data_IF_321327725207
#
_entry.id   IF_321327725207
#
_cell.length_a   1.000
_cell.length_b   1.000
_cell.length_c   1.000
_cell.angle_alpha   90.00
_cell.angle_beta   90.00
_cell.angle_gamma   90.00
#
_symmetry.space_group_name_H-M   'P 1'
#
loop_
_entity.id
_entity.type
_entity.pdbx_description
1 polymer ?
#
# COMPACT_ATOMS: atom_id res chain seq x y z
N UNK A 1 -33.64 -12.23 -34.56
CA UNK A 1 -32.42 -12.39 -34.01
C UNK A 1 -31.83 -14.01 -33.05
N UNK A 2 -31.82 -14.99 -33.41
CA UNK A 2 -31.31 -16.37 -32.25
C UNK A 2 -30.51 -15.77 -31.43
N UNK A 3 -30.60 -15.63 -29.76
CA UNK A 3 -29.98 -15.48 -28.94
C UNK A 3 -29.61 -16.96 -28.70
N UNK A 4 -28.19 -17.28 -28.00
CA UNK A 4 -27.60 -18.60 -27.53
C UNK A 4 -27.61 -18.15 -25.72
N UNK A 5 -28.04 -18.76 -25.15
CA UNK A 5 -27.56 -18.82 -23.50
C UNK A 5 -27.22 -19.73 -22.53
N UNK A 6 -25.68 -19.69 -21.98
CA UNK A 6 -24.90 -20.48 -21.56
C UNK A 6 -25.11 -19.77 -20.04
N UNK A 7 -26.16 -20.93 -19.15
CA UNK A 7 -25.73 -21.18 -18.02
C UNK A 7 -24.14 -21.71 -17.18
N UNK A 8 -24.08 -21.05 -16.28
CA UNK A 8 -22.76 -21.91 -15.78
C UNK A 8 -22.78 -22.17 -14.06
N UNK A 9 -23.46 -21.33 -13.47
CA UNK A 9 -23.76 -21.75 -12.40
C UNK A 9 -25.37 -20.65 -11.93
N UNK A 10 -25.91 -20.58 -10.74
CA UNK A 10 -26.88 -20.15 -10.63
C UNK A 10 -26.75 -18.55 -10.42
N UNK A 11 -25.68 -18.11 -10.21
CA UNK A 11 -25.20 -16.80 -10.51
C UNK A 11 -24.85 -16.19 -11.73
N UNK A 12 -23.91 -17.08 -12.33
CA UNK A 12 -23.02 -16.63 -13.96
C UNK A 12 -23.84 -17.23 -15.36
N UNK A 13 -24.08 -16.06 -16.27
CA UNK A 13 -24.48 -16.97 -17.08
C UNK A 13 -23.93 -16.04 -18.44
N UNK A 14 -24.23 -16.25 -19.55
CA UNK A 14 -23.80 -15.79 -20.82
C UNK A 14 -24.54 -15.82 -22.24
N UNK A 15 -24.83 -14.55 -23.07
CA UNK A 15 -25.72 -14.68 -23.76
C UNK A 15 -24.57 -14.30 -24.84
N UNK A 16 -24.80 -15.18 -26.36
CA UNK A 16 -24.90 -14.39 -27.57
C UNK A 16 -25.74 -13.19 -28.09
N UNK A 17 -25.87 -12.53 -28.63
CA UNK A 17 -26.74 -11.51 -29.11
C UNK A 17 -26.14 -10.66 -30.24
N UNK A 18 -26.74 -10.80 -31.28
CA UNK A 18 -26.30 -9.68 -32.15
C UNK A 18 -24.65 -9.70 -32.60
N UNK A 19 -24.27 -11.05 -32.18
CA UNK A 19 -22.65 -11.27 -32.89
C UNK A 19 -21.63 -10.68 -32.00
N UNK A 20 -22.40 -10.88 -30.49
CA UNK A 20 -21.06 -10.26 -29.47
C UNK A 20 -22.18 -11.15 -28.11
N UNK A 21 -20.95 -11.40 -27.28
CA UNK A 21 -20.93 -11.97 -26.05
C UNK A 21 -21.04 -11.18 -25.27
N UNK A 22 -22.34 -11.31 -23.70
CA UNK A 22 -22.28 -10.85 -22.87
C UNK A 22 -22.56 -11.32 -21.54
N UNK A 23 -22.10 -11.41 -20.52
CA UNK A 23 -22.02 -11.77 -19.02
C UNK A 23 -22.72 -10.98 -18.45
N UNK A 24 -23.55 -11.79 -17.42
CA UNK A 24 -24.93 -11.58 -16.76
C UNK A 24 -24.44 -12.04 -15.29
N UNK A 25 -24.75 -11.69 -14.61
CA UNK A 25 -24.34 -11.95 -13.06
C UNK A 25 -26.20 -11.85 -12.27
N UNK A 26 -26.46 -12.54 -11.64
CA UNK A 26 -27.81 -12.65 -11.16
C UNK A 26 -29.03 -12.12 -12.20
N UNK A 27 -28.57 -12.84 -13.78
CA UNK A 27 -29.56 -11.65 -14.31
C UNK A 27 -29.05 -10.45 -14.91
N UNK A 28 -28.54 -9.97 -14.58
CA UNK A 28 -27.96 -8.41 -14.75
C UNK A 28 -26.86 -8.49 -15.41
N UNK A 29 -26.85 -7.46 -16.88
CA UNK A 29 -25.37 -7.72 -17.52
C UNK A 29 -24.31 -6.79 -16.69
N UNK A 30 -23.33 -8.03 -17.01
CA UNK A 30 -22.16 -7.33 -16.43
C UNK A 30 -21.31 -6.46 -17.28
N UNK A 31 -21.19 -4.98 -17.00
CA UNK A 31 -20.46 -4.12 -17.96
C UNK A 31 -18.68 -3.93 -17.78
N UNK A 32 -18.37 -4.43 -17.25
CA UNK A 32 -16.66 -3.97 -16.93
C UNK A 32 -15.62 -5.56 -17.72
N UNK A 33 -16.31 -5.08 -18.84
CA UNK A 33 -15.26 -5.45 -19.66
C UNK A 33 -14.30 -4.32 -20.24
N UNK A 34 -13.47 -3.62 -19.66
CA UNK A 34 -12.71 -2.93 -21.09
C UNK A 34 -11.30 -3.42 -21.92
N UNK A 35 -11.14 -4.71 -21.61
CA UNK A 35 -9.74 -5.38 -22.57
C UNK A 35 -10.07 -7.27 -22.38
N UNK A 36 -9.56 -7.45 -23.43
CA UNK A 36 -10.12 -8.93 -24.10
C UNK A 36 -8.70 -9.41 -24.71
N UNK A 37 -8.82 -11.26 -24.04
CA UNK A 37 -8.19 -12.30 -24.53
C UNK A 37 -6.18 -12.12 -24.66
N UNK A 38 -5.60 -12.97 -24.28
CA UNK A 38 -3.93 -13.07 -24.47
C UNK A 38 -4.09 -14.18 -25.24
N UNK A 39 -2.91 -14.09 -26.54
CA UNK A 39 -2.74 -15.01 -27.09
C UNK A 39 -0.91 -15.14 -27.21
N UNK A 40 -0.30 -16.12 -26.69
CA UNK A 40 0.92 -15.76 -26.70
C UNK A 40 1.84 -17.02 -27.29
N UNK A 41 2.52 -16.78 -28.30
CA UNK A 41 3.35 -17.25 -29.00
C UNK A 41 4.30 -18.39 -28.09
N UNK A 42 4.62 -19.63 -28.50
CA UNK A 42 5.20 -20.43 -27.96
C UNK A 42 6.85 -20.01 -27.74
N UNK A 43 7.20 -19.18 -28.83
CA UNK A 43 8.26 -18.85 -29.28
C UNK A 43 9.00 -17.98 -28.04
N UNK A 44 8.55 -16.92 -27.36
CA UNK A 44 8.30 -16.48 -26.36
C UNK A 44 8.44 -16.72 -25.20
N UNK A 45 8.12 -17.95 -24.88
CA UNK A 45 7.48 -18.24 -23.45
C UNK A 45 9.23 -18.39 -22.41
N UNK A 46 10.20 -18.13 -23.57
CA UNK A 46 11.72 -18.22 -22.35
C UNK A 46 11.90 -16.68 -22.01
N UNK A 47 11.02 -15.35 -22.76
CA UNK A 47 11.32 -14.04 -21.76
C UNK A 47 9.91 -14.12 -20.82
N UNK A 48 9.17 -14.56 -20.80
CA UNK A 48 8.42 -14.45 -19.37
C UNK A 48 8.26 -15.30 -18.30
N UNK A 49 9.97 -16.21 -18.19
CA UNK A 49 9.61 -17.44 -17.04
C UNK A 49 10.54 -16.40 -16.04
N UNK A 50 10.45 -15.56 -15.99
CA UNK A 50 10.78 -15.06 -14.37
C UNK A 50 9.37 -14.26 -13.59
N UNK A 51 8.22 -13.82 -14.36
CA UNK A 51 7.20 -13.56 -14.14
C UNK A 51 6.05 -14.32 -12.74
N UNK A 52 5.67 -13.94 -12.17
CA UNK A 52 4.84 -14.64 -10.49
C UNK A 52 2.89 -14.41 -11.22
N UNK A 53 2.75 -13.36 -11.97
CA UNK A 53 1.35 -13.46 -12.55
C UNK A 53 1.24 -12.64 -14.16
N UNK A 54 0.00 -13.32 -14.46
CA UNK A 54 -0.67 -13.05 -15.72
C UNK A 54 -0.50 -11.33 -15.84
N UNK A 55 -0.92 -10.58 -14.66
CA UNK A 55 -1.20 -9.01 -14.30
C UNK A 55 0.05 -8.44 -14.70
N UNK A 56 1.77 -9.08 -14.83
CA UNK A 56 3.04 -8.45 -14.87
C UNK A 56 3.30 -8.70 -16.57
N UNK A 57 2.15 -9.36 -17.07
CA UNK A 57 2.86 -9.39 -18.31
C UNK A 57 1.64 -8.48 -19.34
N UNK A 58 0.47 -8.20 -18.67
CA UNK A 58 -0.30 -7.13 -19.45
C UNK A 58 0.07 -5.82 -19.23
N UNK A 59 1.15 -5.60 -18.24
CA UNK A 59 1.57 -4.14 -17.77
C UNK A 59 3.01 -4.03 -19.09
N UNK A 60 3.35 -5.01 -19.19
CA UNK A 60 4.62 -5.01 -20.32
C UNK A 60 4.23 -5.26 -22.01
N UNK A 61 3.24 -5.79 -21.94
CA UNK A 61 2.27 -5.72 -24.02
C UNK A 61 2.16 -4.76 -24.12
N UNK A 62 2.86 -4.12 -24.76
CA UNK A 62 2.62 -3.03 -25.72
C UNK A 62 1.30 -3.88 -26.66
N UNK A 63 0.63 -2.22 -27.20
CA UNK A 63 -0.73 -2.50 -27.48
C UNK A 63 -0.16 -3.51 -29.15
N UNK A 64 1.07 -3.76 -29.38
CA UNK A 64 1.46 -5.03 -30.51
C UNK A 64 0.43 -5.71 -30.98
N UNK A 65 -0.01 -6.58 -29.67
CA UNK A 65 -0.37 -7.96 -29.70
C UNK A 65 -2.19 -7.77 -30.28
N UNK A 66 -1.99 -6.82 -29.87
CA UNK A 66 -3.91 -6.66 -30.80
C UNK A 66 -3.97 -6.80 -32.42
N UNK A 67 -2.86 -7.15 -32.98
CA UNK A 67 -2.87 -7.19 -34.63
C UNK A 67 -2.63 -8.59 -35.04
N UNK A 68 -3.11 -9.43 -34.15
CA UNK A 68 -3.45 -10.77 -35.60
C UNK A 68 -5.17 -10.86 -34.86
N UNK A 69 -6.33 -10.87 -35.43
CA UNK A 69 -7.14 -11.42 -35.51
C UNK A 69 -7.14 -12.76 -36.73
N UNK A 70 -7.35 -13.59 -36.22
CA UNK A 70 -7.39 -14.64 -36.72
C UNK A 70 -9.17 -14.53 -36.08
N UNK A 71 -9.90 -14.27 -37.67
CA UNK A 71 -11.29 -13.83 -37.41
C UNK A 71 -11.80 -15.06 -36.41
N UNK A 72 -12.24 -14.99 -35.53
CA UNK A 72 -13.20 -16.42 -34.66
C UNK A 72 -14.71 -15.51 -35.21
N UNK A 73 -15.43 -16.44 -35.55
CA UNK A 73 -16.85 -16.02 -36.09
C UNK A 73 -17.18 -16.31 -34.17
N UNK A 74 -18.36 -14.96 -34.43
CA UNK A 74 -19.01 -14.84 -32.99
C UNK A 74 -19.37 -16.30 -32.01
N UNK A 75 -19.50 -17.30 -32.80
CA UNK A 75 -20.03 -18.66 -31.88
C UNK A 75 -18.59 -19.04 -31.48
N UNK A 76 -17.99 -19.14 -32.33
CA UNK A 76 -16.43 -19.85 -31.44
C UNK A 76 -16.32 -19.20 -30.39
N UNK A 77 -15.99 -17.85 -30.69
CA UNK A 77 -15.45 -17.22 -29.42
C UNK A 77 -16.74 -17.23 -28.13
N UNK A 78 -17.36 -17.10 -28.52
CA UNK A 78 -18.60 -17.19 -27.10
C UNK A 78 -18.27 -18.69 -26.65
N UNK A 79 -18.43 -19.54 -27.44
CA UNK A 79 -17.98 -20.82 -26.86
C UNK A 79 -17.01 -20.96 -26.24
N UNK A 80 -15.68 -20.07 -26.32
CA UNK A 80 -14.27 -20.07 -25.60
C UNK A 80 -14.29 -19.35 -24.55
N UNK A 81 -15.48 -18.41 -24.18
CA UNK A 81 -15.78 -17.59 -23.19
C UNK A 81 -16.68 -18.92 -22.42
N UNK A 82 -17.68 -19.01 -22.97
CA UNK A 82 -17.99 -20.35 -21.69
C UNK A 82 -17.17 -21.15 -20.99
N UNK A 83 -16.34 -21.92 -22.07
CA UNK A 83 -15.50 -22.43 -21.38
C UNK A 83 -15.00 -22.31 -20.35
N UNK A 84 -13.76 -20.85 -20.25
CA UNK A 84 -13.33 -20.41 -19.53
C UNK A 84 -13.69 -20.51 -18.42
N UNK A 85 -14.84 -20.09 -18.05
CA UNK A 85 -16.09 -18.92 -17.41
C UNK A 85 -16.40 -20.07 -16.27
N UNK A 86 -17.24 -21.60 -17.25
CA UNK A 86 -16.83 -22.55 -16.87
C UNK A 86 -15.83 -23.41 -15.83
N UNK A 87 -15.07 -23.31 -16.67
CA UNK A 87 -13.69 -24.05 -15.92
C UNK A 87 -13.25 -23.13 -14.27
N UNK A 88 -12.98 -21.77 -14.64
CA UNK A 88 -13.18 -20.76 -13.33
C UNK A 88 -14.00 -21.20 -12.18
N UNK A 89 -15.61 -21.17 -12.35
CA UNK A 89 -16.11 -21.11 -11.22
C UNK A 89 -16.26 -22.60 -11.26
N UNK A 90 -16.10 -23.88 -11.85
CA UNK A 90 -15.69 -25.31 -11.84
C UNK A 90 -14.59 -25.86 -10.60
N UNK A 91 -13.63 -24.62 -10.71
CA UNK A 91 -12.19 -24.80 -9.91
C UNK A 91 -12.43 -23.88 -8.66
N UNK A 92 -13.50 -23.60 -8.26
CA UNK A 92 -13.67 -23.05 -7.10
C UNK A 92 -13.36 -21.48 -7.26
N UNK A 93 -13.42 -20.99 -8.78
CA UNK A 93 -13.05 -19.16 -8.92
C UNK A 93 -11.58 -18.99 -8.79
N UNK A 94 -10.73 -20.37 -8.73
CA UNK A 94 -9.41 -19.70 -8.97
C UNK A 94 -8.50 -19.09 -10.11
N UNK A 95 -8.49 -17.62 -9.17
CA UNK A 95 -7.84 -16.48 -10.18
C UNK A 95 -6.64 -16.95 -11.20
N UNK A 96 -6.02 -18.13 -10.92
CA UNK A 96 -4.94 -18.49 -11.82
C UNK A 96 -5.46 -18.86 -13.27
N UNK A 97 -6.66 -19.48 -13.10
CA UNK A 97 -7.38 -19.80 -14.30
C UNK A 97 -7.93 -18.53 -15.05
N UNK A 98 -8.30 -17.47 -14.71
CA UNK A 98 -8.55 -16.75 -15.44
C UNK A 98 -8.19 -14.90 -15.20
N UNK A 99 -8.05 -14.42 -15.85
CA UNK A 99 -7.60 -12.95 -15.87
C UNK A 99 -7.68 -12.16 -15.38
N UNK A 100 -6.62 -11.54 -14.39
CA UNK A 100 -7.57 -10.61 -12.56
C UNK A 100 -8.39 -9.67 -13.30
N UNK A 101 -7.63 -8.78 -14.43
CA UNK A 101 -8.98 -7.87 -15.30
C UNK A 101 -10.60 -7.93 -14.94
N UNK A 102 -10.54 -9.61 -15.51
CA UNK A 102 -12.35 -10.27 -15.69
C UNK A 102 -12.57 -10.68 -14.21
N UNK A 103 -11.72 -11.35 -13.54
CA UNK A 103 -12.00 -12.61 -12.55
C UNK A 103 -12.37 -11.54 -11.18
N UNK A 104 -11.69 -10.58 -11.23
CA UNK A 104 -11.47 -9.70 -9.87
C UNK A 104 -12.88 -8.94 -9.68
N UNK A 105 -13.15 -8.18 -11.36
CA UNK A 105 -14.60 -7.21 -11.20
C UNK A 105 -15.50 -8.59 -11.25
N UNK A 106 -15.44 -10.04 -11.73
CA UNK A 106 -16.79 -11.06 -11.17
C UNK A 106 -16.79 -11.57 -9.86
N UNK A 107 -15.39 -11.77 -9.01
CA UNK A 107 -15.84 -11.89 -7.69
C UNK A 107 -16.33 -11.04 -6.98
N UNK A 108 -16.24 -9.59 -6.97
CA UNK A 108 -16.90 -8.51 -6.35
C UNK A 108 -18.12 -8.13 -6.60
N UNK A 109 -18.41 -8.60 -7.89
CA UNK A 109 -19.89 -8.60 -8.24
C UNK A 109 -21.17 -9.40 -8.26
N UNK A 110 -20.28 -10.81 -7.90
CA UNK A 110 -21.06 -12.16 -7.50
C UNK A 110 -21.09 -12.26 -6.04
N UNK A 111 -20.27 -11.36 -5.01
CA UNK A 111 -20.00 -11.30 -3.60
C UNK A 111 -21.31 -10.39 -3.37
N UNK A 112 -21.27 -9.16 -4.55
CA UNK A 112 -22.76 -8.73 -4.12
C UNK A 112 -23.77 -9.09 -4.11
N UNK A 113 -24.19 -10.21 -5.17
CA UNK A 113 -25.12 -10.62 -5.09
C UNK A 113 -25.43 -11.61 -4.85
N UNK A 114 -24.03 -11.93 -3.22
CA UNK A 114 -24.47 -13.09 -2.49
C UNK A 114 -23.79 -14.18 -2.73
N UNK A 115 -23.49 -14.82 -3.72
CA UNK A 115 -22.59 -16.10 -3.57
C UNK A 115 -21.40 -16.21 -2.80
N UNK A 116 -21.89 -16.59 -1.60
CA UNK A 116 -20.81 -17.30 -0.64
C UNK A 116 -19.37 -17.35 -0.72
N UNK A 117 -19.09 -18.43 -1.91
CA UNK A 117 -18.28 -18.95 -2.22
C UNK A 117 -17.53 -17.60 -2.82
N UNK A 118 -17.94 -17.28 -4.07
CA UNK A 118 -17.16 -16.05 -4.81
C UNK A 118 -16.72 -14.79 -3.46
N UNK A 119 -17.47 -14.43 -2.46
CA UNK A 119 -17.14 -13.78 -1.08
C UNK A 119 -15.69 -14.59 -0.37
N UNK A 120 -15.75 -15.84 -0.36
CA UNK A 120 -14.45 -15.77 0.45
C UNK A 120 -13.25 -16.44 -0.36
N UNK A 121 -13.75 -16.70 -1.55
CA UNK A 121 -12.09 -16.21 -2.32
C UNK A 121 -11.60 -14.62 -2.74
N UNK A 122 -12.51 -13.95 -2.93
CA UNK A 122 -12.43 -12.25 -3.15
C UNK A 122 -11.81 -11.69 -2.46
N UNK A 123 -12.09 -12.34 -0.70
CA UNK A 123 -11.34 -11.89 0.43
C UNK A 123 -10.09 -12.27 0.51
N UNK A 124 -10.00 -13.63 -0.03
CA UNK A 124 -8.71 -14.16 0.39
C UNK A 124 -7.44 -13.52 -0.68
N UNK A 125 -8.07 -13.19 -2.24
CA UNK A 125 -7.35 -12.31 -3.08
C UNK A 125 -7.06 -11.21 -2.59
N UNK A 126 -7.95 -10.60 -1.79
CA UNK A 126 -7.66 -9.16 -1.70
C UNK A 126 -6.35 -9.27 -0.88
N UNK A 127 -6.35 -10.13 0.27
CA UNK A 127 -5.64 -10.53 1.31
C UNK A 127 -3.84 -10.64 0.79
N UNK A 128 -3.75 -11.68 -0.36
CA UNK A 128 -2.84 -11.89 -1.02
C UNK A 128 -1.98 -10.90 -1.55
N UNK A 129 -2.67 -10.04 -2.28
CA UNK A 129 -2.18 -8.82 -2.76
C UNK A 129 -1.55 -7.89 -1.55
N UNK A 130 -2.85 -7.34 -0.32
CA UNK A 130 -1.87 -6.56 0.49
C UNK A 130 -1.28 -7.25 1.17
N UNK A 131 -0.52 -8.56 1.01
CA UNK A 131 0.57 -9.07 1.99
C UNK A 131 1.89 -9.16 0.94
N UNK A 132 1.72 -9.27 -0.55
CA UNK A 132 2.69 -9.07 -1.40
C UNK A 132 3.44 -7.54 -1.53
N UNK A 133 1.89 -6.64 -1.30
CA UNK A 133 2.25 -5.08 -0.75
C UNK A 133 3.31 -4.61 -2.24
N UNK A 134 2.40 -4.98 -3.55
CA UNK A 134 3.04 -4.46 -4.91
C UNK A 134 2.06 -3.08 -4.63
N UNK A 135 2.64 -1.60 -4.81
CA UNK A 135 2.37 -0.29 -4.47
C UNK A 135 1.12 -0.23 -5.35
N UNK A 136 1.28 -0.74 -7.05
CA UNK A 136 0.26 -0.32 -7.94
C UNK A 136 -0.65 -1.22 -7.69
N UNK A 137 -0.82 -2.91 -7.50
CA UNK A 137 -1.55 -3.47 -6.95
C UNK A 137 -2.31 -3.43 -5.87
N UNK A 138 -2.07 -2.72 -5.11
CA UNK A 138 -2.58 -2.42 -3.72
C UNK A 138 -3.41 -0.88 -3.95
N UNK A 139 -2.28 0.01 -4.99
CA UNK A 139 -4.15 1.44 -5.53
C UNK A 139 -4.44 1.35 -5.91
N UNK A 140 -4.76 -0.02 -6.91
CA UNK A 140 -5.93 -0.70 -7.96
C UNK A 140 -6.97 -0.85 -6.71
N UNK A 141 -6.73 -1.77 -5.55
CA UNK A 141 -7.69 -2.45 -4.88
C UNK A 141 -8.58 -1.18 -3.91
N UNK A 142 -7.35 0.08 -3.67
CA UNK A 142 -7.92 1.10 -2.85
C UNK A 142 -8.80 1.71 -3.51
N UNK A 143 -8.24 2.20 -5.10
CA UNK A 143 -9.05 3.06 -6.25
C UNK A 143 -10.61 2.03 -6.88
N UNK A 144 -10.69 1.16 -6.66
CA UNK A 144 -12.09 0.51 -6.75
C UNK A 144 -12.45 0.15 -5.47
N UNK A 145 -12.16 0.39 -4.54
CA UNK A 145 -12.90 0.30 -3.25
C UNK A 145 -13.14 -1.05 -2.80
N UNK A 146 -12.05 -2.55 -2.87
CA UNK A 146 -12.32 -3.52 -2.52
C UNK A 146 -11.75 -3.79 -1.08
N UNK A 147 -11.29 -2.09 -0.65
CA UNK A 147 -10.87 -2.68 0.73
C UNK A 147 -12.25 -2.81 1.76
N UNK A 148 -13.53 -2.19 1.25
CA UNK A 148 -14.61 -2.06 1.92
C UNK A 148 -15.14 -3.70 1.80
N UNK A 149 -14.46 -4.92 1.65
CA UNK A 149 -14.79 -6.16 1.87
C UNK A 149 -14.31 -6.57 2.78
N UNK A 150 -13.51 -5.63 3.71
CA UNK A 150 -12.13 -6.56 4.70
C UNK A 150 -13.04 -5.79 5.79
N UNK A 151 -13.04 -6.37 7.28
CA UNK A 151 -12.99 -5.22 8.45
C UNK A 151 -12.23 -4.71 8.51
N UNK A 152 -11.89 -3.82 9.33
CA UNK A 152 -11.11 -2.97 10.16
C UNK A 152 -9.92 -4.11 10.86
N UNK A 153 -10.53 -4.87 11.84
CA UNK A 153 -9.60 -5.86 12.07
C UNK A 153 -9.33 -6.94 11.54
N UNK A 154 -9.48 -7.39 10.01
CA UNK A 154 -8.97 -7.78 8.91
C UNK A 154 -7.97 -7.64 8.59
N UNK A 155 -8.05 -6.18 8.05
CA UNK A 155 -7.29 -5.18 7.76
C UNK A 155 -5.91 -5.45 8.32
N UNK A 156 -5.99 -4.66 9.88
CA UNK A 156 -4.84 -4.70 10.93
C UNK A 156 -4.08 -6.02 10.82
N UNK A 157 -5.13 -6.73 10.63
CA UNK A 157 -4.45 -8.50 11.19
C UNK A 157 -3.72 -9.05 10.05
N UNK A 158 -3.94 -8.45 8.90
CA UNK A 158 -3.18 -8.47 7.80
C UNK A 158 -1.45 -8.02 7.34
N UNK A 159 -2.00 -6.34 7.62
CA UNK A 159 -1.06 -5.54 7.64
C UNK A 159 0.30 -5.56 8.85
N UNK A 160 -0.26 -6.10 9.93
CA UNK A 160 0.18 -6.02 11.04
C UNK A 160 0.90 -7.69 10.64
N UNK A 161 1.16 -8.49 10.22
CA UNK A 161 1.46 -9.72 9.72
C UNK A 161 2.99 -9.58 9.30
N UNK A 162 3.61 -10.77 10.28
CA UNK A 162 5.17 -10.73 9.51
C UNK A 162 5.56 -11.09 7.77
N UNK A 163 4.24 -11.60 7.60
CA UNK A 163 4.85 -12.19 6.02
C UNK A 163 4.29 -10.53 5.33
N UNK A 164 3.90 -9.38 5.43
CA UNK A 164 3.35 -8.68 4.52
C UNK A 164 4.45 -7.86 4.49
N UNK A 165 4.82 -7.41 3.61
CA UNK A 165 5.67 -7.10 2.83
C UNK A 165 5.39 -4.71 2.57
N UNK A 166 4.36 -5.19 2.85
CA UNK A 166 3.52 -3.58 2.16
C UNK A 166 4.37 -1.83 3.02
N UNK A 167 4.18 -2.34 4.35
CA UNK A 167 4.89 -1.27 4.97
C UNK A 167 6.22 -1.03 4.20
N UNK A 168 6.96 -1.85 4.43
CA UNK A 168 8.59 -1.90 4.18
C UNK A 168 8.97 -1.63 3.02
N UNK A 169 7.76 -2.04 1.91
CA UNK A 169 8.26 -1.75 0.32
C UNK A 169 7.60 0.24 0.25
N UNK A 170 6.62 0.42 0.65
CA UNK A 170 6.50 2.01 1.03
C UNK A 170 7.67 2.83 1.74
N UNK A 171 8.13 2.48 2.67
CA UNK A 171 9.17 3.06 3.81
C UNK A 171 10.48 2.31 2.81
N UNK A 172 10.55 2.13 2.56
CA UNK A 172 12.27 1.64 1.56
C UNK A 172 11.86 3.06 0.08
N UNK A 173 10.74 2.87 -0.34
CA UNK A 173 10.59 4.18 -1.40
C UNK A 173 10.88 5.48 -0.81
N UNK A 174 10.00 5.85 0.20
CA UNK A 174 10.19 6.89 1.34
C UNK A 174 11.86 7.27 1.42
N UNK A 175 12.34 5.85 1.83
CA UNK A 175 13.79 6.03 2.24
C UNK A 175 14.74 6.33 1.29
N UNK A 176 14.45 5.76 -0.30
CA UNK A 176 15.40 5.92 -1.26
C UNK A 176 15.07 7.52 -1.89
N UNK A 177 14.28 7.98 -2.20
CA UNK A 177 13.60 9.05 -2.93
C UNK A 177 13.30 8.39 -3.94
N UNK A 178 12.80 7.64 -4.06
CA UNK A 178 12.58 7.02 -5.59
C UNK A 178 11.42 8.22 -5.81
N UNK A 179 11.31 9.08 -6.47
CA UNK A 179 10.39 10.14 -7.37
C UNK A 179 9.43 9.40 -8.13
N UNK A 180 9.46 8.34 -8.63
CA UNK A 180 8.90 7.51 -10.19
C UNK A 180 7.47 6.54 -9.54
N UNK A 181 7.78 6.07 -7.96
CA UNK A 181 6.68 5.31 -6.98
C UNK A 181 6.54 6.29 -5.78
N UNK A 182 6.92 7.55 -5.80
CA UNK A 182 6.81 8.47 -4.29
C UNK A 182 5.02 8.79 -4.31
N UNK A 183 4.83 9.02 -5.09
CA UNK A 183 3.44 9.64 -5.06
C UNK A 183 2.55 8.44 -4.67
N UNK A 184 2.55 6.92 -5.75
CA UNK A 184 1.83 5.90 -5.15
C UNK A 184 1.93 5.39 -4.15
N UNK A 185 3.15 5.49 -3.40
CA UNK A 185 3.48 5.09 -2.01
C UNK A 185 2.71 5.86 -0.97
N UNK A 186 2.51 7.46 -1.11
CA UNK A 186 2.48 8.49 -0.51
C UNK A 186 0.92 8.43 -0.44
N UNK A 187 -0.16 8.12 -1.31
CA UNK A 187 -1.37 7.77 -1.79
C UNK A 187 -1.87 6.41 -0.80
N UNK A 188 -0.95 5.24 -1.07
CA UNK A 188 -1.56 3.91 -0.41
C UNK A 188 -1.04 4.02 1.04
N UNK A 189 -0.01 4.99 1.56
CA UNK A 189 0.07 5.52 3.20
C UNK A 189 -0.92 5.80 3.51
N UNK A 190 -1.60 7.01 3.09
CA UNK A 190 -2.92 7.75 3.60
C UNK A 190 -4.02 6.93 3.85
N UNK A 191 -4.23 5.89 2.83
CA UNK A 191 -5.12 5.41 2.95
C UNK A 191 -5.21 4.20 4.12
N UNK A 192 -4.03 3.11 4.19
CA UNK A 192 -3.44 2.40 5.30
C UNK A 192 -3.23 2.70 6.20
N UNK A 193 -2.32 3.84 6.45
CA UNK A 193 -1.48 3.95 7.45
C UNK A 193 -1.99 4.22 8.74
N UNK A 194 -3.63 4.20 8.90
CA UNK A 194 -4.02 3.98 10.40
C UNK A 194 -4.02 2.77 10.89
N UNK A 195 -3.72 1.77 9.42
CA UNK A 195 -3.69 0.02 10.19
C UNK A 195 -2.13 -0.47 10.78
N UNK A 196 -1.07 0.76 10.71
CA UNK A 196 -0.11 0.05 10.52
C UNK A 196 1.17 0.28 11.81
N UNK A 197 0.34 0.89 12.53
CA UNK A 197 0.36 1.13 14.25
C UNK A 197 1.63 -0.13 14.50
N UNK A 198 1.55 -1.28 14.41
CA UNK A 198 2.60 -2.16 14.91
C UNK A 198 3.77 -2.52 14.39
N UNK A 199 3.52 -2.44 12.82
CA UNK A 199 4.67 -2.11 11.96
C UNK A 199 5.71 -0.65 12.31
N UNK A 200 4.87 0.65 12.28
CA UNK A 200 5.15 1.47 12.59
C UNK A 200 6.64 1.73 13.69
N UNK A 201 5.76 0.51 14.75
CA UNK A 201 6.37 0.67 16.08
C UNK A 201 7.40 -0.02 16.29
N UNK A 202 7.20 -0.91 15.21
CA UNK A 202 8.64 -2.11 15.59
C UNK A 202 9.34 -1.25 14.63
N UNK A 203 9.47 -1.11 13.38
CA UNK A 203 10.61 -0.64 13.16
C UNK A 203 11.32 0.85 13.62
N UNK A 204 10.31 1.72 14.07
CA UNK A 204 10.80 2.86 14.75
C UNK A 204 11.52 2.23 16.25
N UNK A 205 11.23 1.39 16.87
CA UNK A 205 11.83 0.65 17.69
C UNK A 205 13.22 0.21 17.34
N UNK A 206 13.53 -0.69 16.36
CA UNK A 206 14.47 -0.88 15.43
C UNK A 206 15.21 -0.07 15.38
N UNK A 207 14.89 0.69 14.66
CA UNK A 207 15.44 2.20 14.18
C UNK A 207 16.31 3.21 15.51
N UNK A 208 15.77 3.32 16.30
CA UNK A 208 16.76 3.51 17.64
C UNK A 208 17.47 2.86 18.21
N UNK A 209 17.03 1.61 18.22
CA UNK A 209 18.21 0.44 19.03
C UNK A 209 19.29 0.40 17.93
N UNK A 210 18.96 0.40 16.58
CA UNK A 210 20.41 -0.06 16.27
C UNK A 210 20.91 1.78 15.75
N UNK A 211 20.43 2.96 16.00
CA UNK A 211 20.79 3.92 16.14
C UNK A 211 20.48 4.61 14.37
N UNK A 212 19.78 3.96 13.59
CA UNK A 212 20.22 4.45 12.27
C UNK A 212 18.95 5.59 11.87
N UNK A 213 20.01 6.56 11.62
CA UNK A 213 19.52 8.12 11.23
C UNK A 213 18.76 8.11 10.00
N UNK A 214 18.77 7.78 9.29
CA UNK A 214 18.08 7.28 8.08
C UNK A 214 17.03 6.84 8.28
N UNK A 215 16.44 6.03 8.81
CA UNK A 215 15.49 5.44 9.08
C UNK A 215 14.28 6.54 9.94
N UNK A 216 15.06 7.07 10.86
CA UNK A 216 14.85 8.14 11.60
C UNK A 216 14.25 9.05 11.15
N UNK A 217 15.46 9.69 10.09
CA UNK A 217 14.99 10.86 9.18
C UNK A 217 13.70 10.25 7.70
N UNK A 218 13.56 9.01 7.68
CA UNK A 218 12.45 8.82 7.22
C UNK A 218 11.05 9.09 7.48
N UNK A 219 11.00 8.55 8.73
CA UNK A 219 9.79 8.86 9.78
C UNK A 219 9.25 10.07 10.10
N UNK A 220 10.48 11.39 9.76
CA UNK A 220 9.81 12.31 10.42
C UNK A 220 9.76 13.17 8.98
N UNK A 221 10.79 13.25 8.03
CA UNK A 221 10.12 13.65 6.59
C UNK A 221 9.14 13.86 5.87
N UNK A 222 8.43 12.45 5.99
CA UNK A 222 7.68 11.68 5.32
C UNK A 222 6.65 11.86 5.83
N UNK A 223 6.01 12.53 7.41
CA UNK A 223 5.14 12.69 8.68
C UNK A 223 4.55 11.34 8.75
N UNK A 224 5.37 10.06 8.44
CA UNK A 224 4.56 8.76 8.74
C UNK A 224 4.11 8.82 10.14
N UNK A 225 4.54 9.52 11.31
CA UNK A 225 3.35 9.37 12.19
C UNK A 225 1.95 10.03 12.40
N UNK A 226 1.98 10.65 11.01
CA UNK A 226 0.76 11.42 11.48
C UNK A 226 -0.43 10.74 10.84
N UNK A 227 -0.50 9.36 10.57
CA UNK A 227 -1.45 8.55 10.31
C UNK A 227 -2.25 7.71 11.98
N UNK A 228 -1.08 7.77 12.66
CA UNK A 228 -1.63 7.53 14.10
C UNK A 228 -2.56 8.02 14.92
N UNK A 229 -3.25 7.73 16.08
CA UNK A 229 -3.95 8.00 16.43
C UNK A 229 -3.02 9.16 17.84
N UNK A 230 -3.87 9.96 18.60
CA UNK A 230 -3.54 10.86 19.56
C UNK A 230 -2.74 9.49 20.51
N UNK A 231 -3.28 8.40 20.72
CA UNK A 231 -3.20 7.28 21.70
C UNK A 231 -2.05 6.67 21.41
N UNK A 232 -2.13 6.26 20.09
CA UNK A 232 -1.22 5.70 19.44
C UNK A 232 0.32 6.36 19.31
N UNK A 233 -0.01 7.65 19.00
CA UNK A 233 1.73 8.77 19.18
C UNK A 233 1.45 8.47 20.66
N UNK A 234 0.94 9.11 21.41
CA UNK A 234 1.77 8.98 23.15
C UNK A 234 1.68 7.73 23.59
N UNK A 235 1.61 6.48 23.05
CA UNK A 235 1.88 4.84 23.38
C UNK A 235 3.35 4.63 22.83
N UNK A 236 3.42 5.29 21.48
CA UNK A 236 4.85 5.22 20.62
C UNK A 236 5.41 6.06 21.23
N UNK A 237 5.46 6.99 22.25
CA UNK A 237 5.68 7.71 23.23
C UNK A 237 6.35 7.71 24.89
N UNK A 238 5.56 7.14 25.33
CA UNK A 238 5.64 6.68 26.72
C UNK A 238 6.16 6.04 27.19
N UNK A 239 6.92 4.60 26.34
CA UNK A 239 8.14 3.97 26.41
C UNK A 239 9.40 4.57 26.21
N UNK A 240 9.67 5.06 24.78
CA UNK A 240 10.71 6.06 24.20
C UNK A 240 10.80 6.99 24.56
N UNK A 241 10.43 7.37 25.67
CA UNK A 241 10.77 9.32 26.10
C UNK A 241 12.67 9.20 26.22
N UNK A 242 13.11 8.08 26.58
CA UNK A 242 14.26 7.61 26.28
C UNK A 242 14.74 7.77 24.99
N UNK A 243 14.23 7.87 24.03
CA UNK A 243 14.80 7.46 22.54
C UNK A 243 14.45 9.03 21.89
N UNK A 244 13.59 9.89 22.53
CA UNK A 244 13.66 11.49 21.80
C UNK A 244 14.74 11.58 22.32
N UNK A 245 15.59 11.33 24.20
CA UNK A 245 16.78 11.87 24.10
C UNK A 245 18.09 10.82 23.32
N UNK A 246 17.53 9.67 23.08
CA UNK A 246 18.72 9.18 22.21
C UNK A 246 18.57 9.56 20.76
N UNK A 247 17.41 10.00 20.23
CA UNK A 247 17.47 10.86 19.26
C UNK A 247 18.67 11.92 19.18
N UNK A 248 18.09 12.35 19.59
CA UNK A 248 19.02 13.74 19.77
C UNK A 248 20.20 13.57 19.91
N UNK A 249 20.74 13.10 20.98
CA UNK A 249 22.03 12.41 21.21
C UNK A 249 22.52 11.40 19.73
N UNK A 250 21.75 10.89 18.77
CA UNK A 250 22.50 10.52 17.94
C UNK A 250 22.54 11.52 16.87
N UNK A 251 21.59 12.17 16.54
CA UNK A 251 21.73 13.90 15.79
C UNK A 251 22.53 14.60 16.13
N UNK A 252 23.15 14.46 17.25
CA UNK A 252 24.41 15.24 18.03
C UNK A 252 25.48 14.81 17.15
N UNK A 253 25.42 13.46 16.84
CA UNK A 253 26.84 13.27 15.79
C UNK A 253 26.81 13.65 14.64
N UNK A 254 25.98 14.20 14.31
CA UNK A 254 25.57 14.12 12.92
C UNK A 254 26.57 15.61 11.81
N UNK A 255 26.66 15.45 11.11
CA UNK A 255 27.37 16.79 10.68
C UNK A 255 25.82 17.65 10.06
N UNK A 256 25.39 18.29 10.52
CA UNK A 256 24.40 19.51 9.87
C UNK A 256 24.05 19.34 8.65
N UNK A 257 25.19 19.51 7.72
CA UNK A 257 24.47 19.63 6.14
C UNK A 257 23.91 18.40 6.00
N UNK A 258 23.85 17.52 6.32
CA UNK A 258 23.04 16.30 6.02
C UNK A 258 21.71 16.23 6.49
N UNK A 259 21.34 17.30 6.93
CA UNK A 259 19.89 16.83 7.56
C UNK A 259 18.90 17.89 7.08
N UNK A 260 18.56 17.69 5.95
CA UNK A 260 17.63 18.84 5.26
C UNK A 260 16.26 18.75 5.94
N UNK A 261 15.92 19.89 6.96
CA UNK A 261 14.52 19.82 7.21
C UNK A 261 13.84 20.23 6.46
N UNK A 262 12.38 20.22 5.76
CA UNK A 262 11.55 20.69 5.36
C UNK A 262 10.97 21.66 5.77
N UNK A 263 9.92 22.68 5.30
CA UNK A 263 9.65 24.13 6.03
C UNK A 263 8.87 23.62 6.90
N UNK A 264 8.76 22.88 7.66
CA UNK A 264 7.81 22.14 8.51
C UNK A 264 8.27 22.22 9.64
N UNK A 265 9.98 21.92 9.58
CA UNK A 265 10.12 21.61 11.24
C UNK A 265 10.38 20.08 11.31
N UNK A 266 10.69 19.78 12.14
CA UNK A 266 11.30 18.23 12.77
C UNK A 266 10.03 17.45 12.77
N UNK A 267 8.50 17.72 13.34
CA UNK A 267 7.81 17.14 13.63
C UNK A 267 6.40 17.51 13.40
N UNK A 268 5.50 17.01 12.49
CA UNK A 268 4.52 17.79 12.24
C UNK A 268 3.46 18.53 13.57
N UNK A 269 3.02 19.26 12.52
CA UNK A 269 1.31 19.70 13.49
C UNK A 269 0.84 19.46 14.67
N UNK A 270 0.70 18.11 13.76
CA UNK A 270 0.01 17.45 15.20
C UNK A 270 0.70 16.49 15.61
N UNK A 271 1.80 15.89 15.81
CA UNK A 271 3.11 15.17 16.54
C UNK A 271 2.87 16.12 17.60
N UNK A 272 3.50 17.78 17.12
CA UNK A 272 4.17 19.04 17.80
C UNK A 272 3.14 18.88 19.26
N UNK A 273 1.39 19.08 18.37
CA UNK A 273 0.19 19.42 19.48
C UNK A 273 0.18 18.53 20.64
N UNK A 274 0.58 17.23 20.34
CA UNK A 274 0.45 15.52 21.25
C UNK A 274 1.85 16.26 22.46
N UNK A 275 2.68 16.07 21.86
CA UNK A 275 4.32 15.77 22.45
C UNK A 275 5.29 17.13 22.83
N UNK A 276 4.47 18.17 22.52
CA UNK A 276 5.43 19.47 22.54
C UNK A 276 5.84 19.49 24.04
N UNK A 277 4.79 19.50 25.03
CA UNK A 277 5.65 20.29 26.25
C UNK A 277 6.24 18.68 26.88
N UNK A 278 6.33 17.63 26.13
CA UNK A 278 6.89 15.99 26.89
C UNK A 278 8.60 16.36 25.81
N UNK A 279 8.35 17.20 24.46
CA UNK A 279 9.44 17.51 23.41
C UNK A 279 10.26 18.60 24.23
N UNK A 280 9.83 19.24 24.55
CA UNK A 280 10.55 20.43 25.74
C UNK A 280 11.28 20.39 27.08
N UNK A 281 10.49 19.40 27.51
CA UNK A 281 11.23 18.64 29.09
C UNK A 281 12.10 17.78 28.55
N UNK A 282 12.06 17.35 27.64
CA UNK A 282 13.65 16.09 27.28
C UNK A 282 14.56 17.35 26.71
N UNK A 283 14.42 17.81 25.69
CA UNK A 283 15.36 18.84 25.33
C UNK A 283 16.26 19.38 26.20
N UNK A 284 15.81 20.12 27.28
CA UNK A 284 15.93 20.44 28.71
C UNK A 284 16.81 19.80 29.15
N UNK A 285 16.40 18.38 29.35
CA UNK A 285 17.30 17.67 30.17
C UNK A 285 18.59 17.38 29.61
N UNK A 286 18.45 17.11 28.11
CA UNK A 286 19.35 17.07 27.23
C UNK A 286 20.88 18.12 26.98
N UNK A 287 20.05 19.53 27.35
CA UNK A 287 20.78 20.68 27.23
C UNK A 287 21.80 20.58 28.51
N UNK A 288 21.10 20.77 30.03
CA UNK A 288 21.43 20.49 31.05
C UNK A 288 22.70 19.24 31.64
N UNK A 289 22.34 18.40 30.58
CA UNK A 289 23.14 17.43 30.78
C UNK A 289 24.59 17.67 29.85
N UNK A 290 25.08 19.22 29.04
CA UNK A 290 25.85 19.07 28.27
C UNK A 290 25.88 18.60 26.78
N UNK A 291 24.44 17.60 26.39
CA UNK A 291 24.90 16.29 25.50
C UNK A 291 24.17 17.00 23.74
N UNK A 292 23.94 18.06 23.70
CA UNK A 292 23.74 18.79 22.45
C UNK A 292 24.49 19.87 22.18
N UNK A 293 24.97 19.99 20.76
CA UNK A 293 25.07 20.89 20.14
C UNK A 293 24.05 21.97 19.75
N UNK A 294 25.04 23.06 19.81
CA UNK A 294 23.79 24.12 19.70
C UNK A 294 23.75 24.26 17.78
N UNK A 295 24.46 23.47 16.89
CA UNK A 295 23.89 23.67 15.59
C UNK A 295 23.12 22.55 15.27
N UNK A 296 22.81 21.91 16.14
CA UNK A 296 21.87 20.61 16.37
C UNK A 296 20.59 20.96 16.10
N UNK A 297 20.37 21.65 17.22
CA UNK A 297 19.01 22.33 18.04
C UNK A 297 18.47 23.31 16.95
N UNK A 298 19.33 24.65 16.34
CA UNK A 298 19.08 25.16 15.49
C UNK A 298 18.72 24.50 13.92
N UNK A 299 19.14 23.26 13.84
CA UNK A 299 19.14 22.70 12.84
C UNK A 299 18.19 21.75 12.52
N UNK A 300 17.27 21.35 13.43
CA UNK A 300 16.45 20.78 13.75
C UNK A 300 15.37 21.20 14.30
N UNK A 301 15.18 22.65 14.04
CA UNK A 301 14.14 23.88 14.36
C UNK A 301 13.78 23.65 15.99
N UNK A 302 14.43 23.02 16.81
CA UNK A 302 14.15 22.74 18.26
C UNK A 302 14.28 23.84 19.15
N UNK A 303 15.07 25.45 19.14
CA UNK A 303 14.72 26.32 19.82
C UNK A 303 13.52 27.14 19.84
N UNK A 304 12.34 26.57 18.84
CA UNK A 304 10.68 26.81 18.83
C UNK A 304 10.42 26.54 20.22
N UNK A 305 11.19 25.17 21.07
CA UNK A 305 10.57 24.37 22.09
C UNK A 305 10.87 25.21 23.29
N UNK A 306 11.78 25.54 23.04
CA UNK A 306 12.76 27.09 24.36
C UNK A 306 12.23 28.16 24.28
N UNK A 307 12.09 28.84 26.27
CA UNK A 307 11.66 30.10 26.45
C UNK A 307 13.13 30.87 26.05
N UNK A 308 12.79 32.35 26.10
CA UNK A 308 14.06 32.94 26.05
C UNK A 308 14.76 32.78 27.38
N UNK A 309 14.17 32.74 28.81
CA UNK A 309 15.18 32.46 29.77
C UNK A 309 15.57 30.84 29.81
N UNK A 310 14.99 30.21 29.01
CA UNK A 310 15.78 28.50 28.93
C UNK A 310 17.35 28.75 27.66
N UNK A 311 17.04 29.64 27.12
CA UNK A 311 18.09 30.18 26.35
C UNK A 311 19.68 30.50 26.49
N UNK A 312 19.64 31.05 27.72
CA UNK A 312 20.65 31.62 28.74
C UNK A 312 21.96 30.17 28.89
N UNK A 313 21.41 29.12 28.90
CA UNK A 313 22.22 27.98 28.97
C UNK A 313 22.83 27.73 27.74
N UNK A 314 22.18 28.08 26.82
CA UNK A 314 23.28 27.96 25.15
C UNK A 314 24.45 29.16 25.04
N UNK A 315 24.01 30.15 26.02
CA UNK A 315 25.56 30.71 25.81
C UNK A 315 26.84 30.11 26.31
N UNK A 316 26.71 29.70 27.23
CA UNK A 316 27.73 28.22 27.10
C UNK A 316 27.95 26.96 26.39
N UNK A 317 26.93 26.93 25.51
CA UNK A 317 27.52 26.24 24.51
C UNK A 317 28.23 26.47 23.04
N UNK A 318 28.21 27.84 23.11
CA UNK A 318 29.12 28.43 21.99
C UNK A 318 30.48 28.80 22.39
#
# INVERSE_FOLDING_TARGET
MESTEFKINEYLSLELWGGKTFIYVNGKKFKQCKYVLLNIPIEDIQKYSSIESIDEIIYNLDQSLEEYPEILTPEVEFWSHCSNLQAWAENNYNTDILDSFLSFPLLKKLTKEGDFQAKRVFKEEIVKRLIRGDINNVLYLINEGYLEFLTNEEITSVLSSENCLLFEKIFNIFKKGNYDQFNEADIVYDDIGKYLYLKIEKKLKKAFDTKSIEDLYTFLNYQMLDVLSEEEILLLFEHPMNLLEKTLNILNGIEYKEVKIGEYGFFSEKVEKILGDRIKEKILDVIHKGNIKYSVLWGLDLLRYLENEDTEYLDYLK
#
